data_IF_387494781004
#
_entry.id   IF_387494781004
#
_cell.length_a   1.000
_cell.length_b   1.000
_cell.length_c   1.000
_cell.angle_alpha   90.00
_cell.angle_beta   90.00
_cell.angle_gamma   90.00
#
_symmetry.space_group_name_H-M   'P 1'
#
loop_
_entity.id
_entity.type
_entity.pdbx_description
1 polymer ?
#
# COMPACT_ATOMS: atom_id res chain seq x y z
N UNK A 1 -0.57 11.41 16.73
CA UNK A 1 0.37 10.70 15.95
C UNK A 1 0.91 9.13 16.15
N UNK A 2 0.66 8.62 17.98
CA UNK A 2 0.55 7.27 18.28
C UNK A 2 0.20 6.69 17.37
N UNK A 3 -0.80 6.47 16.80
CA UNK A 3 -1.09 5.24 15.60
C UNK A 3 -0.21 5.32 14.52
N UNK A 4 0.04 6.64 13.84
CA UNK A 4 1.48 6.20 12.63
C UNK A 4 2.49 6.00 13.37
N UNK A 5 3.20 6.12 13.95
CA UNK A 5 4.03 5.79 14.87
C UNK A 5 4.56 4.48 14.96
N UNK A 6 3.09 3.91 15.66
CA UNK A 6 2.48 2.32 16.02
C UNK A 6 2.57 1.36 14.59
N UNK A 7 2.29 1.63 13.44
CA UNK A 7 2.55 1.27 11.88
C UNK A 7 3.57 1.25 11.46
N UNK A 8 4.27 2.07 11.86
CA UNK A 8 5.69 2.24 11.58
C UNK A 8 7.01 1.72 12.29
N UNK A 9 6.55 1.18 13.31
CA UNK A 9 7.13 0.42 14.41
C UNK A 9 7.08 -0.40 14.25
N UNK A 10 6.08 -1.62 13.75
CA UNK A 10 5.34 -2.95 13.16
C UNK A 10 6.00 -2.78 12.16
N UNK A 11 5.71 -2.24 11.20
CA UNK A 11 6.88 -2.52 9.53
C UNK A 11 8.02 -2.29 9.74
N UNK A 12 8.68 -1.54 10.83
CA UNK A 12 10.28 -1.54 10.37
C UNK A 12 10.75 -2.64 10.98
N UNK A 13 9.99 -3.47 12.25
CA UNK A 13 10.22 -4.67 12.92
C UNK A 13 9.69 -6.00 12.09
N UNK A 14 8.80 -5.71 11.01
CA UNK A 14 8.53 -6.81 10.29
C UNK A 14 9.78 -7.04 9.00
N UNK A 15 10.16 -5.61 8.90
CA UNK A 15 11.29 -6.09 7.90
C UNK A 15 12.52 -6.37 8.26
N UNK A 16 12.89 -5.95 9.27
CA UNK A 16 14.03 -6.06 10.28
C UNK A 16 13.74 -7.78 10.28
N UNK A 17 13.12 -8.68 10.46
CA UNK A 17 12.83 -9.97 11.08
C UNK A 17 12.91 -10.44 9.80
N UNK A 18 11.87 -10.15 8.72
CA UNK A 18 11.96 -10.96 7.22
C UNK A 18 13.51 -10.71 6.58
N UNK A 19 13.78 -9.92 6.65
CA UNK A 19 15.34 -9.74 6.10
C UNK A 19 16.50 -10.77 6.86
N UNK A 20 16.12 -10.84 8.03
CA UNK A 20 17.02 -11.56 8.74
C UNK A 20 17.04 -12.77 8.93
N UNK A 21 15.31 -13.24 8.03
CA UNK A 21 15.43 -14.67 7.64
C UNK A 21 15.06 -14.83 6.86
N UNK A 22 15.13 -14.27 5.36
CA UNK A 22 15.61 -14.16 3.95
C UNK A 22 17.31 -14.51 4.42
N UNK A 23 18.18 -13.75 4.70
CA UNK A 23 19.22 -13.66 4.94
C UNK A 23 19.49 -14.93 5.03
N UNK A 24 19.50 -15.53 6.77
CA UNK A 24 20.25 -16.69 7.38
C UNK A 24 19.43 -18.08 6.45
N UNK A 25 18.27 -17.83 5.52
CA UNK A 25 17.74 -18.95 4.85
C UNK A 25 18.90 -19.13 3.29
N UNK A 26 19.21 -17.76 2.84
CA UNK A 26 20.11 -17.76 1.76
C UNK A 26 21.54 -18.06 2.45
N UNK A 27 21.97 -17.61 3.60
CA UNK A 27 23.04 -17.74 3.71
C UNK A 27 23.58 -18.85 3.97
N UNK A 28 24.99 -19.51 2.96
CA UNK A 28 25.52 -21.49 2.27
C UNK A 28 26.09 -21.38 3.52
N UNK A 29 25.78 -22.19 4.33
CA UNK A 29 26.95 -22.71 5.43
C UNK A 29 27.79 -23.70 4.70
N UNK A 30 28.77 -24.06 5.25
CA UNK A 30 30.38 -24.64 4.49
C UNK A 30 29.84 -25.93 3.55
N UNK A 31 28.66 -26.56 4.00
CA UNK A 31 27.99 -27.35 2.80
C UNK A 31 27.64 -26.57 1.47
N UNK A 32 27.48 -25.85 1.35
CA UNK A 32 26.50 -24.98 0.32
C UNK A 32 27.74 -24.50 -0.50
N UNK A 33 28.82 -24.35 0.15
CA UNK A 33 30.35 -23.58 -1.09
C UNK A 33 30.65 -24.91 -1.66
N UNK A 34 30.68 -25.91 -1.02
CA UNK A 34 30.51 -27.42 -1.73
C UNK A 34 29.85 -27.70 -3.22
N UNK A 35 28.68 -27.52 -3.30
CA UNK A 35 27.51 -27.58 -3.78
C UNK A 35 27.70 -26.39 -4.80
N UNK A 36 27.76 -25.33 -5.05
CA UNK A 36 28.58 -23.89 -5.53
C UNK A 36 29.32 -23.97 -6.26
N UNK A 37 30.61 -24.68 -5.91
CA UNK A 37 31.22 -24.70 -6.65
C UNK A 37 31.27 -25.72 -7.76
N UNK A 38 30.46 -26.81 -7.85
CA UNK A 38 30.24 -27.82 -8.76
C UNK A 38 29.36 -26.76 -9.74
N UNK A 39 27.96 -25.95 -9.35
CA UNK A 39 27.12 -26.34 -9.68
C UNK A 39 26.70 -24.64 -10.47
N UNK A 40 27.64 -23.68 -10.37
CA UNK A 40 27.78 -22.31 -10.85
C UNK A 40 26.17 -21.53 -11.08
N UNK A 41 26.13 -21.37 -9.63
CA UNK A 41 24.93 -20.62 -9.27
C UNK A 41 24.72 -18.92 -9.75
N UNK A 42 23.71 -18.53 -9.74
CA UNK A 42 23.42 -16.96 -10.00
C UNK A 42 24.30 -15.97 -8.90
N UNK A 43 24.84 -14.96 -9.67
CA UNK A 43 25.71 -13.99 -8.56
C UNK A 43 24.30 -13.18 -7.75
N UNK A 44 25.27 -13.37 -6.17
CA UNK A 44 24.00 -12.29 -5.51
C UNK A 44 23.75 -11.28 -5.93
N UNK A 45 24.53 -10.04 -6.59
CA UNK A 45 23.98 -8.73 -7.35
C UNK A 45 23.09 -9.37 -8.54
N UNK A 46 22.49 -10.26 -8.85
CA UNK A 46 21.49 -10.65 -10.13
C UNK A 46 20.24 -11.09 -9.17
N UNK A 47 20.42 -11.50 -8.22
CA UNK A 47 19.38 -12.00 -6.79
C UNK A 47 18.76 -10.55 -6.23
N UNK A 48 19.67 -9.46 -5.95
CA UNK A 48 18.97 -8.46 -5.43
C UNK A 48 18.56 -8.07 -6.36
N UNK A 49 18.99 -7.77 -7.77
CA UNK A 49 18.68 -6.54 -8.80
C UNK A 49 17.25 -7.53 -8.85
N UNK A 50 17.02 -8.57 -9.41
CA UNK A 50 15.64 -9.37 -9.83
C UNK A 50 14.67 -9.60 -8.17
N UNK A 51 15.10 -9.27 -6.90
CA UNK A 51 14.39 -9.19 -5.73
C UNK A 51 13.68 -7.90 -5.89
N UNK A 52 14.51 -6.77 -5.96
CA UNK A 52 14.36 -5.65 -5.79
C UNK A 52 13.01 -5.04 -7.28
N UNK A 53 13.38 -6.12 -8.46
CA UNK A 53 12.86 -5.96 -9.51
C UNK A 53 11.41 -6.18 -9.22
N UNK A 54 11.47 -7.29 -8.68
CA UNK A 54 9.93 -7.99 -8.19
C UNK A 54 9.09 -7.46 -6.97
N UNK A 55 9.57 -6.82 -5.91
CA UNK A 55 9.22 -6.12 -5.14
C UNK A 55 9.05 -4.82 -5.52
N UNK A 56 9.43 -4.19 -6.88
CA UNK A 56 9.32 -2.84 -7.05
C UNK A 56 7.98 -3.05 -8.34
N UNK A 57 7.95 -4.15 -8.82
CA UNK A 57 6.98 -4.45 -9.66
C UNK A 57 5.48 -4.73 -8.79
N UNK A 58 5.35 -5.62 -7.75
CA UNK A 58 4.57 -6.19 -6.92
C UNK A 58 4.09 -4.44 -6.30
N UNK A 59 4.61 -3.94 -5.83
CA UNK A 59 4.47 -2.44 -4.94
C UNK A 59 3.72 -1.40 -6.28
N UNK A 60 4.22 -1.38 -7.16
CA UNK A 60 3.64 -0.78 -8.59
C UNK A 60 1.64 -1.34 -8.91
N UNK A 61 1.74 -2.83 -9.15
CA UNK A 61 0.50 -3.60 -9.03
C UNK A 61 -0.37 -3.41 -7.87
N UNK A 62 0.07 -3.22 -6.50
CA UNK A 62 -0.76 -2.80 -5.47
C UNK A 62 -1.35 -1.20 -5.69
N UNK A 63 -0.19 -0.69 -5.81
CA UNK A 63 -0.56 0.82 -6.41
C UNK A 63 -1.87 1.14 -6.99
N UNK A 64 -1.25 0.44 -8.42
CA UNK A 64 -2.01 0.79 -9.78
C UNK A 64 -3.76 0.17 -9.82
N UNK A 65 -3.67 -1.15 -8.60
CA UNK A 65 -5.11 -1.55 -8.44
C UNK A 65 -6.14 -0.87 -7.72
N UNK A 66 -5.33 -0.39 -6.48
CA UNK A 66 -5.83 0.80 -5.49
C UNK A 66 -6.17 1.88 -6.28
N UNK A 67 -5.07 2.51 -7.20
CA UNK A 67 -5.69 3.81 -7.75
C UNK A 67 -7.02 3.93 -8.98
N UNK A 68 -7.09 2.25 -9.59
CA UNK A 68 -7.89 1.53 -10.57
C UNK A 68 -9.34 2.01 -9.78
N UNK A 69 -9.31 0.96 -8.68
CA UNK A 69 -10.58 1.07 -7.93
C UNK A 69 -11.22 2.11 -7.76
N UNK A 70 -10.26 3.09 -7.05
CA UNK A 70 -10.79 4.56 -6.75
C UNK A 70 -11.56 5.34 -8.25
N UNK A 71 -10.62 5.34 -9.01
CA UNK A 71 -10.51 6.08 -10.67
C UNK A 71 -11.99 5.32 -10.92
N UNK A 72 -12.29 4.27 -11.39
CA UNK A 72 -13.45 3.55 -11.95
C UNK A 72 -14.52 3.61 -10.88
N UNK A 73 -14.62 4.02 -9.27
CA UNK A 73 -15.67 4.62 -8.63
C UNK A 73 -16.25 5.92 -8.79
N UNK A 74 -15.12 6.49 -8.99
CA UNK A 74 -14.89 8.46 -8.56
C UNK A 74 -15.80 8.44 -10.27
N UNK A 75 -15.47 7.93 -11.21
CA UNK A 75 -16.23 7.91 -13.10
C UNK A 75 -17.82 7.65 -12.94
N UNK A 76 -17.89 6.60 -11.67
CA UNK A 76 -19.42 6.42 -11.33
C UNK A 76 -20.15 7.53 -11.06
N UNK A 77 -19.55 8.03 -10.22
CA UNK A 77 -19.66 9.35 -9.54
C UNK A 77 -19.79 10.47 -10.30
N UNK A 78 -19.11 10.85 -11.05
CA UNK A 78 -18.68 12.18 -12.00
C UNK A 78 -17.85 12.36 -11.21
N UNK A 79 -16.82 12.38 -10.05
CA UNK A 79 -15.71 13.46 -9.71
C UNK A 79 -14.63 13.56 -9.93
N UNK A 80 -13.15 14.06 -9.39
CA UNK A 80 -11.91 14.39 -10.08
C UNK A 80 -11.13 12.99 -9.21
N UNK A 81 -10.46 12.42 -9.62
CA UNK A 81 -10.08 11.51 -8.70
C UNK A 81 -8.73 11.99 -8.07
N UNK A 82 -8.45 11.29 -6.78
CA UNK A 82 -7.63 11.87 -5.69
C UNK A 82 -6.49 10.71 -6.22
N UNK A 83 -5.24 12.01 -6.32
CA UNK A 83 -3.58 11.51 -6.62
C UNK A 83 -3.10 10.54 -5.91
N UNK A 84 -2.31 9.56 -6.02
CA UNK A 84 -1.57 8.94 -5.15
C UNK A 84 -0.46 9.98 -5.15
N UNK A 85 0.32 10.32 -3.38
CA UNK A 85 1.04 10.72 -2.95
C UNK A 85 2.12 10.43 -3.14
N UNK A 86 2.81 10.02 -4.60
CA UNK A 86 4.48 9.17 -4.71
C UNK A 86 5.41 9.53 -3.86
N UNK A 87 5.74 10.54 -4.40
CA UNK A 87 6.52 11.59 -3.43
C UNK A 87 6.57 11.23 -2.06
N UNK A 88 5.77 10.98 -1.14
CA UNK A 88 5.44 10.99 0.29
C UNK A 88 5.35 9.61 0.43
N UNK A 89 4.90 8.78 -0.50
CA UNK A 89 5.30 7.17 0.08
C UNK A 89 6.62 6.77 -0.48
N UNK A 90 7.65 7.35 -1.39
CA UNK A 90 8.99 7.30 -1.31
C UNK A 90 10.03 8.51 -0.32
N UNK A 91 9.73 9.14 0.21
CA UNK A 91 10.28 9.20 1.29
C UNK A 91 10.36 8.29 2.28
N UNK A 92 8.97 7.80 2.90
CA UNK A 92 8.87 6.71 3.95
C UNK A 92 9.64 5.78 3.89
N UNK A 93 9.49 4.83 2.42
CA UNK A 93 10.53 4.09 1.99
C UNK A 93 11.59 4.42 2.37
N UNK A 94 12.61 5.23 1.78
CA UNK A 94 13.71 5.62 2.14
C UNK A 94 13.75 5.75 3.74
N UNK A 95 13.07 6.22 4.76
CA UNK A 95 13.18 6.64 5.90
C UNK A 95 12.83 5.46 6.81
N UNK A 96 12.49 4.32 6.05
CA UNK A 96 11.95 2.74 6.66
C UNK A 96 13.58 2.17 6.52
N UNK A 97 13.58 2.30 5.17
CA UNK A 97 15.47 1.42 5.42
C UNK A 97 16.17 1.79 5.34
N UNK A 98 16.28 3.56 6.34
CA UNK A 98 17.33 3.41 7.17
C UNK A 98 17.37 2.80 8.19
N UNK A 99 16.26 3.17 9.17
CA UNK A 99 15.52 3.05 10.28
C UNK A 99 15.85 1.15 10.21
N UNK A 100 15.16 0.57 9.54
CA UNK A 100 14.89 -1.21 9.40
C UNK A 100 17.26 -1.01 9.14
N UNK A 101 17.79 -0.79 8.27
CA UNK A 101 18.97 -0.72 8.04
C UNK A 101 20.13 -1.10 9.80
N UNK A 102 19.75 0.43 10.24
CA UNK A 102 20.57 0.35 11.80
C UNK A 102 20.28 -0.47 12.89
N UNK A 103 18.70 -0.50 12.62
CA UNK A 103 17.78 -1.58 14.03
C UNK A 103 18.51 -2.94 13.36
N UNK A 104 18.83 -3.45 12.49
CA UNK A 104 18.86 -4.81 12.23
C UNK A 104 21.02 -4.59 12.25
N UNK A 105 21.30 -4.03 12.12
CA UNK A 105 22.75 -4.06 12.20
C UNK A 105 22.83 -4.24 14.02
N UNK A 106 22.21 -3.47 14.69
CA UNK A 106 22.45 -3.24 16.00
C UNK A 106 22.13 -4.35 16.80
N UNK A 107 20.85 -4.86 16.42
CA UNK A 107 20.49 -6.01 16.55
C UNK A 107 21.47 -7.47 16.44
N UNK A 108 21.83 -7.31 15.37
CA UNK A 108 22.87 -8.16 15.13
C UNK A 108 24.12 -8.28 15.30
N UNK A 109 24.72 -6.75 15.81
CA UNK A 109 25.94 -6.31 16.91
C UNK A 109 25.38 -7.17 18.44
N UNK A 110 23.94 -6.68 18.94
CA UNK A 110 23.52 -7.34 20.34
C UNK A 110 23.67 -8.89 20.44
N UNK A 111 23.19 -9.34 18.81
CA UNK A 111 23.18 -11.03 19.21
C UNK A 111 24.56 -11.66 19.44
N UNK A 112 25.76 -11.00 18.54
CA UNK A 112 27.12 -11.31 18.24
C UNK A 112 27.55 -11.16 19.64
N UNK A 113 27.34 -10.39 20.68
CA UNK A 113 27.59 -9.52 21.80
C UNK A 113 26.65 -11.01 23.05
N UNK A 114 25.90 -11.57 23.20
CA UNK A 114 25.17 -12.03 23.34
C UNK A 114 25.83 -13.49 23.11
N UNK A 115 26.12 -14.04 22.04
CA UNK A 115 26.79 -15.10 21.62
C UNK A 115 28.62 -15.52 22.88
N UNK A 116 29.05 -14.23 22.95
CA UNK A 116 30.38 -14.31 23.49
C UNK A 116 31.34 -14.13 21.58
N UNK A 117 31.23 -13.70 20.77
CA UNK A 117 31.90 -13.06 19.45
C UNK A 117 32.17 -12.10 19.64
N UNK A 118 31.82 -11.02 20.70
CA UNK A 118 32.33 -9.63 20.78
C UNK A 118 31.36 -8.90 20.61
N UNK A 119 31.47 -7.49 20.54
CA UNK A 119 30.82 -6.13 20.18
C UNK A 119 31.27 -6.31 18.53
N UNK A 120 30.45 -5.98 17.93
CA UNK A 120 30.48 -5.43 16.28
C UNK A 120 30.50 -4.11 16.30
N UNK A 121 29.33 -3.67 16.76
CA UNK A 121 28.54 -2.37 16.61
C UNK A 121 28.11 -2.31 14.90
N UNK A 122 28.69 -1.09 14.84
CA UNK A 122 28.65 -0.60 13.70
C UNK A 122 29.15 -1.48 12.18
N UNK A 123 29.86 -2.00 12.29
CA UNK A 123 31.02 -2.93 12.07
C UNK A 123 29.71 -4.24 11.28
N UNK A 124 28.67 -4.54 12.11
CA UNK A 124 27.66 -5.51 11.85
C UNK A 124 26.59 -4.78 10.37
N UNK A 125 26.81 -3.12 10.77
CA UNK A 125 25.77 -2.71 9.84
C UNK A 125 26.80 -2.66 8.04
N UNK A 126 28.01 -2.65 8.25
CA UNK A 126 28.67 -2.54 7.17
C UNK A 126 29.56 -3.60 6.38
N UNK A 127 29.28 -5.02 7.32
CA UNK A 127 29.78 -5.93 7.25
C UNK A 127 30.19 -6.58 6.02
N UNK A 128 30.91 -7.63 6.06
CA UNK A 128 30.13 -8.70 4.89
C UNK A 128 29.27 -9.21 4.56
N UNK A 129 28.65 -9.87 6.17
CA UNK A 129 27.29 -10.26 5.90
C UNK A 129 26.15 -9.46 5.97
N UNK A 130 26.26 -7.83 6.10
CA UNK A 130 25.03 -7.00 6.26
C UNK A 130 25.12 -6.38 4.57
N UNK A 131 26.14 -6.76 4.04
CA UNK A 131 26.12 -6.27 2.77
C UNK A 131 25.25 -6.94 1.44
N UNK A 132 25.01 -8.02 2.04
CA UNK A 132 24.18 -8.52 1.29
C UNK A 132 22.37 -8.35 2.23
N UNK A 133 22.67 -7.95 3.39
CA UNK A 133 20.92 -7.65 3.88
C UNK A 133 20.67 -6.42 3.53
N UNK A 134 21.39 -5.34 3.23
CA UNK A 134 20.86 -3.92 3.17
C UNK A 134 20.11 -3.59 1.98
N UNK A 135 20.56 -4.74 0.69
CA UNK A 135 19.10 -5.03 -0.41
C UNK A 135 17.73 -5.22 -0.49
N UNK A 136 18.33 -6.38 0.90
CA UNK A 136 16.82 -7.26 1.30
C UNK A 136 15.89 -6.63 1.66
N UNK A 137 16.70 -5.68 2.78
CA UNK A 137 15.83 -4.38 3.88
C UNK A 137 15.13 -3.29 2.87
N UNK A 138 16.04 -2.55 2.08
CA UNK A 138 15.55 -1.84 1.44
C UNK A 138 14.22 -1.78 0.20
N UNK A 139 14.76 -3.42 -0.21
CA UNK A 139 13.55 -3.70 -0.87
C UNK A 139 12.47 -4.24 -0.30
N UNK A 140 12.23 -4.45 0.97
CA UNK A 140 11.09 -4.80 1.58
C UNK A 140 10.83 -3.75 2.30
N UNK A 141 11.46 -2.53 2.87
CA UNK A 141 11.04 -1.32 2.95
C UNK A 141 10.07 -0.55 2.24
N UNK A 142 10.97 -0.64 0.61
CA UNK A 142 9.47 -0.21 -0.38
C UNK A 142 8.30 -0.66 -0.39
N UNK A 143 8.52 -2.01 -0.03
CA UNK A 143 7.25 -2.73 -0.39
C UNK A 143 6.16 -2.43 1.07
N UNK A 144 6.91 -2.40 2.17
CA UNK A 144 5.73 -2.16 3.09
C UNK A 144 5.99 -0.91 2.98
N UNK A 145 5.96 0.34 2.42
CA UNK A 145 5.48 1.94 2.24
C UNK A 145 4.87 1.75 1.51
N UNK A 146 4.94 0.92 0.45
CA UNK A 146 3.83 0.94 -0.93
C UNK A 146 2.46 0.38 -0.32
N UNK A 147 2.57 -0.66 0.67
CA UNK A 147 1.07 -1.12 0.78
C UNK A 147 0.46 -0.06 1.98
N UNK A 148 1.14 0.61 3.24
CA UNK A 148 0.92 1.77 4.12
C UNK A 148 0.24 2.64 3.09
N UNK A 149 0.87 3.42 2.28
CA UNK A 149 0.64 4.15 1.38
C UNK A 149 -1.19 3.61 0.83
N UNK A 150 -1.25 2.41 0.01
CA UNK A 150 -2.15 2.27 -0.80
C UNK A 150 -2.93 1.93 0.25
N UNK A 151 -3.13 1.46 1.76
CA UNK A 151 -4.23 1.00 2.75
C UNK A 151 -4.60 2.23 3.08
N UNK A 152 -3.27 3.44 3.36
CA UNK A 152 -4.00 5.03 3.90
C UNK A 152 -4.82 5.96 2.46
N UNK A 153 -4.14 5.49 1.33
CA UNK A 153 -5.56 6.09 0.39
C UNK A 153 -6.86 5.13 0.24
N UNK A 154 -7.11 4.58 0.25
CA UNK A 154 -8.04 3.26 0.70
C UNK A 154 -8.90 3.88 1.65
N UNK A 155 -8.60 3.57 2.93
CA UNK A 155 -9.13 4.74 4.08
C UNK A 155 -9.44 5.89 4.02
N UNK A 156 -8.53 6.52 3.33
CA UNK A 156 -8.81 8.02 3.26
C UNK A 156 -10.22 7.89 2.11
N UNK A 157 -10.43 7.35 1.09
CA UNK A 157 -11.04 7.07 0.59
C UNK A 157 -12.54 6.57 1.11
N UNK A 158 -12.59 5.79 1.84
CA UNK A 158 -13.59 4.83 2.52
C UNK A 158 -14.71 6.25 3.44
N UNK A 159 -13.62 7.08 3.89
CA UNK A 159 -14.08 7.89 5.11
C UNK A 159 -14.96 8.95 4.08
N UNK A 160 -14.50 9.46 3.31
CA UNK A 160 -15.02 10.46 2.69
C UNK A 160 -15.81 9.77 1.75
N UNK A 161 -16.47 8.60 1.37
CA UNK A 161 -17.21 7.98 0.88
C UNK A 161 -18.47 7.69 1.62
N UNK A 162 -17.75 7.27 3.15
CA UNK A 162 -19.17 7.74 4.41
C UNK A 162 -19.35 8.49 4.79
N UNK A 163 -18.74 9.78 4.75
CA UNK A 163 -18.76 10.92 4.94
C UNK A 163 -20.13 11.86 4.24
N UNK A 164 -19.70 11.25 2.94
CA UNK A 164 -20.83 12.24 1.61
C UNK A 164 -22.04 10.90 1.86
N UNK A 165 -21.69 9.73 1.94
CA UNK A 165 -23.18 9.01 2.26
C UNK A 165 -24.11 9.42 3.59
N UNK A 166 -23.36 9.76 4.71
CA UNK A 166 -24.27 10.69 6.01
C UNK A 166 -24.52 11.74 5.73
N UNK A 167 -24.14 12.42 4.41
CA UNK A 167 -24.48 13.58 4.36
C UNK A 167 -25.89 13.71 3.26
N UNK A 168 -25.82 12.63 2.36
CA UNK A 168 -27.10 12.78 1.75
C UNK A 168 -27.97 11.61 2.35
N UNK A 169 -27.71 10.60 2.97
CA UNK A 169 -29.05 10.01 3.57
C UNK A 169 -29.63 11.21 4.38
N UNK A 170 -30.52 11.33 4.17
CA UNK A 170 -31.59 11.99 5.00
C UNK A 170 -31.71 11.81 6.62
N UNK A 171 -31.19 13.12 7.40
CA UNK A 171 -31.28 12.62 8.68
C UNK A 171 -32.44 12.67 9.61
N UNK A 172 -33.67 12.71 8.16
CA UNK A 172 -35.16 12.26 8.42
C UNK A 172 -35.21 10.75 8.21
N UNK A 173 -35.62 9.80 8.82
CA UNK A 173 -36.46 8.81 8.09
C UNK A 173 -37.56 9.39 9.36
N UNK A 174 -38.21 10.17 8.12
CA UNK A 174 -39.89 10.54 8.85
C UNK A 174 -40.13 9.24 9.71
N UNK A 175 -40.37 9.45 10.69
CA UNK A 175 -41.25 8.01 11.00
C UNK A 175 -42.35 7.48 10.35
N UNK A 176 -42.15 5.69 10.37
CA UNK A 176 -43.29 5.45 9.41
C UNK A 176 -44.35 5.47 9.94
N UNK A 177 -45.20 6.36 9.95
CA UNK A 177 -46.18 6.55 9.85
C UNK A 177 -46.36 5.80 9.06
N UNK A 178 -47.58 4.51 9.41
CA UNK A 178 -47.90 3.56 8.83
C UNK A 178 -49.57 4.29 7.75
N UNK A 179 -49.03 5.04 7.03
CA UNK A 179 -50.68 5.33 5.88
C UNK A 179 -50.92 4.38 5.74
N UNK A 180 -52.06 3.67 6.43
CA UNK A 180 -53.02 2.71 5.70
C UNK A 180 -52.92 3.61 4.45
N UNK A 181 -53.26 3.01 2.96
CA UNK A 181 -53.40 3.00 1.52
C UNK A 181 -54.64 3.48 1.51
N UNK A 182 -55.29 4.54 1.68
CA UNK A 182 -56.66 4.89 1.61
C UNK A 182 -56.81 4.54 -0.08
N UNK A 183 -58.17 3.86 -0.55
CA UNK A 183 -58.25 3.34 -1.72
C UNK A 183 -58.57 4.68 -2.94
N UNK A 184 -57.46 5.12 -3.97
CA UNK A 184 -57.38 5.42 -4.66
C UNK A 184 -58.77 6.64 -5.28
N UNK A 185 -58.54 7.64 -4.39
CA UNK A 185 -58.97 8.77 -5.34
C UNK A 185 -58.29 9.32 -7.02
N UNK A 186 -59.05 8.65 -7.74
CA UNK A 186 -58.22 9.11 -9.25
C UNK A 186 -58.59 10.64 -9.60
N UNK A 187 -57.75 11.65 -9.57
CA UNK A 187 -57.83 13.11 -9.94
C UNK A 187 -58.21 12.44 -12.02
N UNK A 188 -59.31 12.67 -11.59
CA UNK A 188 -60.05 13.15 -12.91
C UNK A 188 -59.37 14.42 -14.21
N UNK A 189 -58.45 13.83 -15.27
CA UNK A 189 -58.22 15.28 -16.08
C UNK A 189 -56.83 16.26 -15.95
N UNK A 190 -55.91 15.43 -16.71
CA UNK A 190 -55.01 16.44 -16.78
C UNK A 190 -54.87 16.61 -18.32
N UNK A 191 -55.75 17.76 -19.19
CA UNK A 191 -55.64 18.14 -20.14
C UNK A 191 -54.12 18.14 -20.83
N UNK A 192 -53.70 17.38 -21.64
CA UNK A 192 -52.32 17.66 -22.88
C UNK A 192 -52.49 18.78 -23.44
N UNK A 193 -51.56 20.22 -22.94
CA UNK A 193 -51.06 20.95 -24.01
C UNK A 193 -50.24 20.47 -25.06
N UNK A 194 -50.43 20.27 -26.35
CA UNK A 194 -49.40 19.93 -27.35
C UNK A 194 -48.65 21.23 -27.31
N UNK A 195 -47.25 21.32 -27.17
CA UNK A 195 -46.25 22.10 -27.23
C UNK A 195 -46.18 21.62 -29.07
N UNK A 196 -45.96 22.96 -29.80
CA UNK A 196 -45.57 23.21 -31.18
C UNK A 196 -43.92 22.44 -31.37
N UNK A 197 -43.91 21.77 -32.29
CA UNK A 197 -42.90 21.69 -32.55
C UNK A 197 -41.35 22.57 -32.92
N UNK A 198 -40.65 22.28 -32.58
CA UNK A 198 -39.42 23.73 -33.40
C UNK A 198 -38.51 23.12 -34.46
N UNK A 199 -38.88 23.65 -35.54
CA UNK A 199 -38.63 23.34 -36.77
C UNK A 199 -36.26 23.41 -36.78
N UNK A 200 -35.80 22.94 -37.38
CA UNK A 200 -34.22 22.91 -37.15
C UNK A 200 -33.96 24.24 -38.12
N UNK A 201 -32.59 24.63 -37.69
CA UNK A 201 -32.62 25.99 -38.41
C UNK A 201 -31.95 25.84 -39.92
N UNK A 202 -32.17 26.95 -40.87
CA UNK A 202 -31.85 26.43 -42.64
C UNK A 202 -30.01 27.39 -42.65
N UNK A 203 -29.17 26.20 -42.73
CA UNK A 203 -27.83 26.17 -42.97
C UNK A 203 -27.92 27.84 -44.57
N UNK A 204 -27.31 28.83 -44.09
CA UNK A 204 -26.91 29.40 -45.45
C UNK A 204 -25.38 29.71 -45.79
#
# INVERSE_FOLDING_TARGET
MIRKSAVGLVAATLVVLLARSIAYATEPSPAARVLERRAGGPSLPLLALVSLLLAASLAVAVCWLAAMAVRERALLKRRPVERFAVRRMLAFAMGLALVTSLGGGLLEAYLHWRAGLGWHGVHCVFGPVHRDLLPLEFGLSAVAAAVIAAAQHVVAWMRRTFAHLRAVLPHSWPPVRHVLPRPFDVPRRVCLRSAPARAPPALA
#
